data_IF_561535362477
#
_entry.id   IF_561535362477
#
_cell.length_a   1.000
_cell.length_b   1.000
_cell.length_c   1.000
_cell.angle_alpha   90.00
_cell.angle_beta   90.00
_cell.angle_gamma   90.00
#
_symmetry.space_group_name_H-M   'P 1'
#
loop_
_entity.id
_entity.type
_entity.pdbx_description
1 polymer ?
#
# COMPACT_ATOMS: atom_id res chain seq x y z
N UNK A 1 5.66 -6.37 -2.95
CA UNK A 1 5.68 -5.24 -3.40
C UNK A 1 4.12 -4.89 -3.63
N UNK A 2 3.32 -3.68 -3.28
CA UNK A 2 2.29 -2.88 -3.03
C UNK A 2 2.64 -1.89 -3.96
N UNK A 3 2.23 -1.36 -4.81
CA UNK A 3 2.04 0.09 -5.36
C UNK A 3 0.84 1.01 -5.80
N UNK A 4 1.14 2.12 -5.71
CA UNK A 4 -0.39 3.39 -6.19
C UNK A 4 0.03 4.02 -6.67
N UNK A 5 -0.26 3.62 -8.01
CA UNK A 5 1.14 4.77 -9.20
C UNK A 5 2.22 4.82 -8.90
N UNK A 6 2.89 5.75 -9.06
CA UNK A 6 4.28 5.88 -8.83
C UNK A 6 5.08 5.71 -7.10
N UNK A 7 3.65 5.75 -6.13
CA UNK A 7 4.07 6.02 -4.70
C UNK A 7 4.00 4.46 -4.10
N UNK A 8 5.44 3.08 -3.79
CA UNK A 8 5.13 2.31 -3.03
C UNK A 8 5.27 2.93 -1.65
N UNK A 9 3.66 1.59 -1.58
CA UNK A 9 3.04 1.24 -0.39
C UNK A 9 3.59 0.35 0.78
N UNK A 10 3.83 -0.95 0.13
CA UNK A 10 4.50 -2.02 0.75
C UNK A 10 5.23 -2.33 -0.21
N UNK A 11 6.97 -3.06 0.75
CA UNK A 11 8.22 -3.76 0.00
C UNK A 11 8.46 -4.21 1.42
N UNK A 12 9.30 -5.41 1.27
CA UNK A 12 10.16 -6.07 2.25
C UNK A 12 11.60 -5.36 1.83
N UNK A 13 12.08 -4.14 1.51
CA UNK A 13 13.03 -3.20 2.09
C UNK A 13 12.40 -2.22 2.73
N UNK A 14 10.94 -1.95 3.19
CA UNK A 14 10.95 -1.01 3.99
C UNK A 14 11.30 -1.20 5.29
N UNK A 15 11.48 -0.55 6.32
CA UNK A 15 12.13 -0.22 7.68
C UNK A 15 11.11 -0.69 8.48
N UNK A 16 10.95 -1.85 9.16
CA UNK A 16 10.47 -2.60 10.04
C UNK A 16 9.12 -1.57 10.78
N UNK A 17 9.55 -0.46 11.78
CA UNK A 17 8.89 0.83 12.13
C UNK A 17 8.13 1.17 11.57
N UNK A 18 8.81 1.76 10.43
CA UNK A 18 7.58 2.27 9.10
C UNK A 18 6.55 1.56 8.50
N UNK A 19 6.58 -0.49 8.64
CA UNK A 19 6.08 -0.99 8.30
C UNK A 19 5.02 -0.89 9.08
N UNK A 20 5.40 -1.41 10.49
CA UNK A 20 3.82 -1.47 11.18
C UNK A 20 3.18 -0.52 11.33
N UNK A 21 3.51 0.46 11.45
CA UNK A 21 2.78 2.00 11.42
C UNK A 21 1.69 2.09 9.94
N UNK A 22 2.30 1.25 9.40
CA UNK A 22 1.94 1.29 7.62
C UNK A 22 0.51 0.40 7.98
N UNK A 23 0.92 -0.63 8.57
CA UNK A 23 -0.66 -1.91 8.52
C UNK A 23 -1.25 -1.41 9.48
N UNK A 24 -1.22 -0.67 10.50
CA UNK A 24 -1.81 0.13 11.44
C UNK A 24 -3.49 0.62 10.55
N UNK A 25 -2.95 1.07 9.43
CA UNK A 25 -3.87 2.24 9.17
C UNK A 25 -4.62 1.55 7.84
N UNK A 26 -5.78 2.16 7.87
CA UNK A 26 -6.61 1.62 6.57
C UNK A 26 -5.92 2.39 5.04
N UNK A 27 -6.12 1.17 4.39
CA UNK A 27 -5.16 1.50 3.26
C UNK A 27 -5.86 2.90 2.44
N UNK A 28 -6.50 3.46 2.57
CA UNK A 28 -6.86 4.99 1.85
C UNK A 28 -5.54 6.11 2.99
N UNK A 29 -5.72 5.95 3.75
CA UNK A 29 -4.64 6.75 4.88
C UNK A 29 -3.45 6.61 4.27
N UNK A 30 -2.98 5.21 4.36
CA UNK A 30 -1.62 4.73 3.65
C UNK A 30 -1.46 5.72 2.60
N UNK A 31 -2.60 5.30 1.90
CA UNK A 31 -1.83 6.49 -0.05
C UNK A 31 -2.15 7.88 0.79
N UNK A 32 -2.81 8.74 1.58
CA UNK A 32 -2.51 9.94 1.45
C UNK A 32 -1.34 10.29 2.35
N UNK A 33 -0.75 9.08 3.00
CA UNK A 33 -0.13 10.00 3.98
C UNK A 33 1.36 9.26 3.17
N UNK A 34 1.51 8.83 2.14
CA UNK A 34 2.61 8.44 1.38
C UNK A 34 2.73 9.06 -0.28
N UNK A 35 1.78 9.21 -0.84
CA UNK A 35 1.56 10.10 -1.93
C UNK A 35 1.38 11.11 -1.63
N UNK A 36 1.28 11.87 -0.32
CA UNK A 36 0.71 13.09 0.18
C UNK A 36 -0.21 13.76 -0.46
N UNK A 37 -1.25 13.58 -0.92
CA UNK A 37 -2.09 14.08 -1.70
C UNK A 37 -3.31 13.66 -1.10
N UNK A 38 -4.14 14.89 -1.03
CA UNK A 38 -5.91 13.90 -0.46
C UNK A 38 -6.60 13.43 -1.51
N UNK A 39 -7.08 12.14 -1.23
CA UNK A 39 -8.40 11.49 -1.72
C UNK A 39 -9.19 12.61 -2.06
N UNK A 40 -9.77 12.49 -3.29
CA UNK A 40 -11.37 13.67 -3.34
C UNK A 40 -12.25 12.71 -3.27
N UNK A 41 -13.52 14.06 -2.71
CA UNK A 41 -14.77 13.05 -2.24
C UNK A 41 -15.33 12.21 -3.53
N UNK A 42 -14.98 12.49 -4.79
CA UNK A 42 -15.50 11.12 -5.76
C UNK A 42 -15.05 10.57 -6.26
N UNK A 43 -14.28 10.23 -5.76
CA UNK A 43 -13.16 9.08 -5.97
C UNK A 43 -13.63 7.87 -5.41
N UNK A 44 -14.34 6.96 -6.14
CA UNK A 44 -14.92 5.46 -5.33
C UNK A 44 -13.65 4.20 -5.52
N UNK A 45 -13.09 4.14 -6.38
CA UNK A 45 -12.08 3.14 -6.48
C UNK A 45 -10.62 3.41 -6.80
N UNK A 46 -9.85 2.78 -6.12
CA UNK A 46 -8.24 2.84 -5.90
C UNK A 46 -8.02 1.87 -6.98
N UNK A 47 -6.97 1.90 -7.85
CA UNK A 47 -5.88 0.81 -8.48
C UNK A 47 -5.24 0.50 -7.75
N UNK A 48 -4.82 -0.48 -7.60
CA UNK A 48 -3.11 -0.75 -6.77
C UNK A 48 -2.33 -2.03 -8.44
N UNK A 49 -1.05 -1.76 -8.00
CA UNK A 49 -0.44 -2.98 -8.26
C UNK A 49 0.74 -3.69 -7.76
N UNK A 50 0.51 -4.96 -7.79
CA UNK A 50 0.82 -6.41 -6.57
C UNK A 50 2.28 -7.09 -7.29
N UNK A 51 3.33 -6.78 -7.06
CA UNK A 51 4.15 -7.70 -7.41
C UNK A 51 4.71 -8.73 -6.23
N UNK A 52 3.97 -10.33 -6.63
CA UNK A 52 4.76 -11.08 -6.04
C UNK A 52 5.50 -11.65 -6.22
N UNK A 53 6.39 -12.70 -5.22
CA UNK A 53 7.45 -13.48 -5.53
C UNK A 53 6.44 -15.05 -5.39
N UNK A 54 6.35 -15.74 -6.26
CA UNK A 54 5.82 -17.10 -6.76
C UNK A 54 5.49 -17.94 -5.19
N UNK A 55 7.22 -17.78 -4.55
CA UNK A 55 7.31 -18.88 -3.19
C UNK A 55 6.47 -18.20 -2.12
N UNK A 56 5.51 -16.96 -2.22
CA UNK A 56 4.95 -16.15 -1.09
C UNK A 56 3.41 -16.22 -1.19
N UNK A 57 2.52 -17.27 -1.91
CA UNK A 57 1.40 -17.02 -2.28
C UNK A 57 0.89 -17.69 -1.13
N UNK A 58 0.83 -17.36 0.46
CA UNK A 58 0.05 -17.56 0.90
C UNK A 58 -1.00 -16.32 1.58
N UNK A 59 -1.59 -15.79 0.69
CA UNK A 59 -2.30 -14.89 0.81
C UNK A 59 -3.76 -15.00 0.12
N UNK A 60 -5.09 -15.25 0.73
CA UNK A 60 -6.24 -15.80 0.27
C UNK A 60 -7.25 -16.91 0.56
N UNK A 61 -6.56 -17.84 1.44
CA UNK A 61 -7.36 -19.06 1.96
C UNK A 61 -7.70 -17.84 3.47
#
# INVERSE_FOLDING_TARGET
MLSQAVSMLYSFFVAAAKLKERLELPVTEIVMKVSKKKLDKHVKALVFELCLHPLHCEIFS
#
